data_IF_401953351900
#
_entry.id   IF_401953351900
#
_cell.length_a   1.000
_cell.length_b   1.000
_cell.length_c   1.000
_cell.angle_alpha   90.00
_cell.angle_beta   90.00
_cell.angle_gamma   90.00
#
_symmetry.space_group_name_H-M   'P 1'
#
loop_
_entity.id
_entity.type
_entity.pdbx_description
1 polymer ?
#
# COMPACT_ATOMS: atom_id res chain seq x y z
N UNK A 1 5.12 12.48 0.10
CA UNK A 1 4.91 11.64 -0.46
C UNK A 1 3.90 10.40 0.74
N UNK A 2 3.35 9.77 0.27
CA UNK A 2 2.55 8.97 0.72
C UNK A 2 1.86 7.71 0.14
N UNK A 3 2.29 6.70 0.73
CA UNK A 3 1.73 5.19 -0.40
C UNK A 3 0.00 5.08 -0.02
N UNK A 4 -0.49 4.82 -0.75
CA UNK A 4 -1.70 4.23 -0.41
C UNK A 4 -1.86 2.58 -0.85
N UNK A 5 -2.54 1.73 -0.07
CA UNK A 5 -2.66 0.51 -0.07
C UNK A 5 -3.91 0.33 -1.24
N UNK A 6 -3.93 -1.25 -1.74
CA UNK A 6 -4.64 -1.52 -2.45
C UNK A 6 -6.10 -1.51 -2.17
N UNK A 7 -6.23 -1.94 -0.50
CA UNK A 7 -7.57 -1.72 0.09
C UNK A 7 -8.21 -0.19 0.27
N UNK A 8 -7.07 0.81 -0.04
CA UNK A 8 -7.76 2.22 0.04
C UNK A 8 -8.19 2.81 -1.53
N UNK A 9 -7.62 1.84 -2.71
CA UNK A 9 -8.08 2.16 -4.14
C UNK A 9 -9.65 1.40 -4.32
N UNK A 10 -9.29 0.20 -3.92
CA UNK A 10 -10.91 -0.68 -3.99
C UNK A 10 -12.21 0.20 -3.27
N UNK A 11 -11.93 0.67 -2.20
CA UNK A 11 -13.02 1.33 -0.92
C UNK A 11 -13.36 2.72 -2.48
N UNK A 12 -12.55 3.08 -2.22
CA UNK A 12 -12.52 4.86 -3.47
C UNK A 12 -13.22 4.41 -4.68
N UNK A 13 -12.78 3.20 -5.55
CA UNK A 13 -13.36 3.08 -6.90
C UNK A 13 -15.07 2.93 -6.62
N UNK A 14 -14.98 1.76 -5.30
CA UNK A 14 -16.61 1.96 -4.94
C UNK A 14 -17.60 3.11 -4.39
N UNK A 15 -17.03 4.03 -4.22
CA UNK A 15 -17.46 5.04 -3.60
C UNK A 15 -17.78 4.95 -2.42
N UNK A 16 -17.41 4.02 -1.51
CA UNK A 16 -17.28 4.13 -0.09
C UNK A 16 -16.85 5.21 1.27
N UNK A 17 -17.62 6.29 1.43
CA UNK A 17 -17.62 7.31 2.28
C UNK A 17 -17.07 7.00 3.20
N UNK A 18 -15.70 7.03 3.44
CA UNK A 18 -14.81 7.00 4.51
C UNK A 18 -13.63 7.54 4.80
N UNK A 19 -13.29 7.53 6.00
CA UNK A 19 -12.23 8.54 6.46
C UNK A 19 -10.55 8.10 5.26
N UNK A 20 -10.72 7.07 5.10
CA UNK A 20 -9.19 6.56 4.71
C UNK A 20 -9.27 7.12 2.57
N UNK A 21 -10.46 7.13 2.37
CA UNK A 21 -11.26 7.33 1.06
C UNK A 21 -11.27 9.24 1.17
N UNK A 22 -11.81 10.11 2.24
CA UNK A 22 -11.89 10.79 2.25
C UNK A 22 -10.24 11.72 2.20
N UNK A 23 -9.35 11.45 3.06
CA UNK A 23 -7.66 11.55 2.97
C UNK A 23 -7.00 11.06 1.68
N UNK A 24 -7.38 9.86 0.95
CA UNK A 24 -7.01 9.54 -0.68
C UNK A 24 -7.59 10.72 -1.23
N UNK A 25 -8.68 11.38 -1.16
CA UNK A 25 -9.06 12.49 -2.49
C UNK A 25 -8.70 13.58 -1.90
N UNK A 26 -7.94 14.19 -0.76
CA UNK A 26 -7.59 15.62 -0.32
C UNK A 26 -6.39 15.09 -0.79
N UNK A 27 -5.32 14.34 -0.62
CA UNK A 27 -4.21 13.99 -1.01
C UNK A 27 -3.46 13.21 -2.74
N UNK A 28 -4.70 13.51 -2.75
CA UNK A 28 -4.18 13.50 -4.50
C UNK A 28 -4.73 14.87 -5.23
N UNK A 29 -5.39 15.76 -4.62
CA UNK A 29 -5.62 17.31 -4.90
C UNK A 29 -4.06 17.83 -5.11
N UNK A 30 -3.21 17.19 -4.09
CA UNK A 30 -1.67 17.93 -3.37
C UNK A 30 -1.02 16.86 -4.30
N UNK A 31 -1.15 15.98 -4.87
CA UNK A 31 -0.23 15.08 -6.06
C UNK A 31 0.85 14.78 -5.18
N UNK A 32 0.28 14.22 -3.30
CA UNK A 32 1.26 13.20 -2.69
C UNK A 32 1.28 11.72 -3.00
N UNK A 33 0.11 11.60 -3.67
CA UNK A 33 -0.22 9.99 -3.76
C UNK A 33 0.68 9.10 -4.38
N UNK A 34 1.57 7.85 -4.27
CA UNK A 34 2.63 7.28 -4.70
C UNK A 34 2.22 6.11 -5.05
N UNK A 35 2.26 5.13 -6.14
CA UNK A 35 2.35 3.97 -6.30
C UNK A 35 3.19 3.39 -6.87
N UNK A 36 3.30 1.75 -6.44
CA UNK A 36 4.46 0.91 -7.51
C UNK A 36 3.90 -0.31 -7.87
N UNK A 37 5.65 -1.32 -8.23
CA UNK A 37 5.05 -2.13 -8.72
C UNK A 37 3.82 -3.22 -8.41
N UNK A 38 4.07 -3.19 -7.16
CA UNK A 38 2.95 -4.48 -6.20
C UNK A 38 1.45 -3.56 -6.63
N UNK A 39 1.39 -2.43 -5.69
CA UNK A 39 -0.11 -1.72 -5.47
C UNK A 39 -0.87 -1.61 -7.20
N UNK A 40 -0.11 -1.63 -8.27
CA UNK A 40 -0.28 -1.57 -9.28
C UNK A 40 -0.97 -3.23 -10.17
N UNK A 41 0.28 -3.76 -9.82
CA UNK A 41 -0.81 -5.63 -10.18
C UNK A 41 -1.61 -6.05 -9.36
N UNK A 42 -2.08 -5.89 -7.74
CA UNK A 42 -2.84 -6.03 -7.45
C UNK A 42 -3.74 -5.39 -7.57
N UNK A 43 -4.40 -3.86 -7.71
CA UNK A 43 -5.08 -3.37 -8.16
C UNK A 43 -5.93 -3.57 -9.40
N UNK A 44 -4.74 -3.89 -10.22
CA UNK A 44 -5.15 -4.08 -12.16
C UNK A 44 -5.46 -4.95 -12.03
N UNK A 45 -5.45 -6.59 -11.18
CA UNK A 45 -5.85 -7.61 -11.22
C UNK A 45 -7.59 -7.84 -10.39
N UNK A 46 -7.93 -6.79 -9.98
CA UNK A 46 -8.84 -6.77 -9.33
C UNK A 46 -9.91 -6.57 -10.15
N UNK A 47 -9.92 -6.22 -11.76
CA UNK A 47 -10.75 -6.08 -13.16
C UNK A 47 -11.16 -6.72 -13.67
N UNK A 48 -12.42 -7.24 -14.36
CA UNK A 48 -13.04 -8.02 -14.93
C UNK A 48 -13.05 -7.82 -16.50
N UNK A 49 -13.36 -6.64 -16.26
CA UNK A 49 -13.44 -5.74 -18.18
C UNK A 49 -12.71 -5.47 -18.01
N UNK A 50 -12.00 -5.19 -19.47
CA UNK A 50 -10.91 -4.55 -19.57
C UNK A 50 -11.28 -3.19 -20.46
N UNK A 51 -12.24 -2.36 -20.59
CA UNK A 51 -12.06 -0.98 -20.43
C UNK A 51 -11.94 -0.85 -18.92
N UNK A 52 -12.67 -1.11 -17.85
CA UNK A 52 -12.27 -0.80 -16.58
C UNK A 52 -10.60 -0.83 -16.24
N UNK A 53 -10.39 -2.02 -16.30
CA UNK A 53 -8.65 -2.46 -16.74
C UNK A 53 -8.42 -1.03 -17.20
N UNK A 54 -8.46 -0.74 -18.36
CA UNK A 54 -7.49 0.55 -19.22
C UNK A 54 -7.37 1.82 -18.21
N UNK A 55 -8.78 1.99 -18.05
CA UNK A 55 -8.85 3.73 -16.90
C UNK A 55 -8.63 3.12 -15.68
N UNK A 56 -8.79 2.38 -15.00
CA UNK A 56 -7.70 2.14 -13.89
C UNK A 56 -6.40 1.93 -13.67
N UNK A 57 -5.78 1.68 -14.98
CA UNK A 57 -4.46 1.76 -15.53
C UNK A 57 -3.86 3.17 -15.56
N UNK A 58 -4.78 3.90 -16.23
CA UNK A 58 -4.44 5.39 -16.63
C UNK A 58 -4.40 6.28 -15.34
N UNK A 59 -4.89 5.72 -14.16
CA UNK A 59 -5.30 6.76 -13.05
C UNK A 59 -3.90 6.43 -12.25
N UNK A 60 -3.51 4.91 -12.21
CA UNK A 60 -1.97 4.52 -11.38
C UNK A 60 -0.85 4.79 -12.06
N UNK A 61 -0.81 5.36 -13.96
CA UNK A 61 0.06 5.65 -14.62
C UNK A 61 0.41 7.34 -14.51
N UNK A 62 -0.51 7.92 -13.96
CA UNK A 62 -0.71 9.32 -13.83
C UNK A 62 -0.31 9.98 -12.23
N UNK A 63 0.36 9.07 -11.43
CA UNK A 63 0.66 8.73 -9.91
C UNK A 63 2.30 9.09 -10.27
N UNK A 64 3.13 9.45 -9.24
CA UNK A 64 4.30 9.04 -8.81
C UNK A 64 5.06 7.81 -8.39
N UNK A 65 5.63 6.89 -9.15
CA UNK A 65 5.68 5.70 -9.56
C UNK A 65 7.11 5.50 -8.62
N UNK A 66 7.08 4.10 -7.74
CA UNK A 66 8.48 3.86 -7.23
C UNK A 66 8.75 2.32 -7.24
N UNK A 67 9.61 1.42 -7.44
CA UNK A 67 9.87 -0.04 -7.49
C UNK A 67 10.03 -0.48 -6.04
N UNK A 68 8.35 -0.56 -5.62
CA UNK A 68 8.82 -1.54 -4.24
C UNK A 68 9.26 -2.17 -3.66
N UNK A 69 9.28 -3.65 -4.94
CA UNK A 69 10.30 -4.83 -5.01
C UNK A 69 11.76 -4.72 -5.29
N UNK A 70 12.58 -4.15 -4.66
CA UNK A 70 14.04 -4.00 -4.37
C UNK A 70 14.57 -5.10 -4.24
N UNK A 71 15.60 -5.49 -4.21
CA UNK A 71 16.52 -6.65 -3.55
C UNK A 71 16.25 -6.52 -2.46
N UNK A 72 17.36 -4.87 -2.01
CA UNK A 72 17.23 -4.86 -0.36
C UNK A 72 15.69 -4.76 0.57
N UNK A 73 14.46 -4.05 -0.61
CA UNK A 73 13.65 -4.22 0.21
C UNK A 73 13.36 -5.78 0.44
N UNK A 74 13.57 -6.96 -0.13
CA UNK A 74 13.05 -8.11 -0.21
C UNK A 74 14.23 -8.58 0.52
N UNK A 75 15.08 -8.64 1.12
CA UNK A 75 16.00 -8.96 2.41
C UNK A 75 15.37 -8.40 4.11
N UNK A 76 15.20 -7.07 3.67
CA UNK A 76 14.43 -6.18 4.94
C UNK A 76 12.93 -6.45 4.91
N UNK A 77 12.20 -7.47 4.49
CA UNK A 77 10.75 -7.73 4.37
C UNK A 77 10.82 -9.18 5.01
N UNK A 78 11.97 -9.37 4.44
CA UNK A 78 12.15 -11.28 5.38
C UNK A 78 12.76 -11.13 6.83
N UNK A 79 13.55 -10.25 7.16
CA UNK A 79 13.81 -9.73 7.95
C UNK A 79 12.64 -9.18 9.42
N UNK A 80 12.29 -8.47 8.82
CA UNK A 80 10.83 -7.72 9.19
C UNK A 80 9.89 -8.75 9.30
N UNK A 81 9.26 -9.83 8.70
CA UNK A 81 8.62 -11.02 9.01
C UNK A 81 8.94 -11.49 9.74
N UNK A 82 10.10 -11.80 9.84
CA UNK A 82 11.03 -13.15 10.79
C UNK A 82 10.55 -12.26 12.13
N UNK A 83 11.16 -10.95 12.42
CA UNK A 83 11.02 -10.05 13.84
C UNK A 83 9.36 -10.38 14.34
N UNK A 84 8.08 -10.21 13.49
CA UNK A 84 6.89 -10.35 13.36
C UNK A 84 6.56 -12.01 14.22
N UNK A 85 7.17 -12.71 13.54
CA UNK A 85 6.63 -14.28 13.48
C UNK A 85 7.43 -14.73 15.06
N UNK A 86 8.63 -14.13 16.10
CA UNK A 86 9.46 -14.05 16.70
C UNK A 86 8.60 -13.76 18.04
N UNK A 87 8.02 -12.76 17.66
CA UNK A 87 7.05 -12.38 18.81
C UNK A 87 5.65 -12.88 18.85
N UNK A 88 5.31 -14.04 18.20
CA UNK A 88 4.19 -14.88 18.00
C UNK A 88 3.22 -14.38 17.29
N UNK A 89 3.32 -13.45 16.23
CA UNK A 89 2.89 -12.92 15.13
C UNK A 89 2.95 -13.36 13.95
N UNK A 90 1.75 -13.85 13.27
CA UNK A 90 1.62 -14.27 11.81
C UNK A 90 1.32 -12.93 11.06
N UNK A 91 2.10 -12.95 9.88
CA UNK A 91 1.13 -12.00 8.73
C UNK A 91 0.99 -12.85 7.86
N UNK A 92 -0.48 -12.21 7.23
CA UNK A 92 -0.86 -13.69 5.73
C UNK A 92 -0.53 -12.69 4.65
N UNK A 93 0.35 -12.24 4.16
CA UNK A 93 0.50 -11.86 3.30
C UNK A 93 1.71 -11.25 3.15
N UNK A 94 3.12 -11.80 2.46
CA UNK A 94 4.47 -10.97 2.34
C UNK A 94 4.27 -9.64 1.59
N UNK A 95 3.42 -9.78 0.38
CA UNK A 95 3.23 -8.62 -0.42
C UNK A 95 3.21 -6.86 0.74
N UNK A 96 2.46 -7.60 1.78
CA UNK A 96 1.91 -6.09 2.89
C UNK A 96 3.24 -6.15 3.37
N UNK A 97 4.32 -6.66 3.88
CA UNK A 97 5.31 -6.65 4.67
C UNK A 97 6.18 -5.99 3.66
N UNK A 98 6.26 -6.05 2.29
CA UNK A 98 7.38 -5.63 1.98
C UNK A 98 6.58 -4.29 1.28
N UNK A 99 5.18 -4.21 1.28
CA UNK A 99 4.70 -2.44 1.05
C UNK A 99 5.33 -1.84 2.31
N UNK A 100 5.09 -1.87 2.98
CA UNK A 100 5.24 -1.79 5.06
C UNK A 100 6.77 -1.29 4.97
N UNK A 101 7.78 -2.47 4.63
CA UNK A 101 9.00 -2.19 4.71
C UNK A 101 9.71 -1.11 3.36
N UNK A 102 8.89 -0.87 2.31
CA UNK A 102 8.75 -0.04 1.60
C UNK A 102 8.71 1.86 2.12
N UNK A 103 7.74 1.75 3.15
CA UNK A 103 6.94 2.63 3.40
C UNK A 103 8.54 2.95 4.83
N UNK A 104 8.34 2.37 5.68
CA UNK A 104 9.31 2.31 6.80
C UNK A 104 10.74 3.09 6.03
N UNK A 105 11.53 2.64 5.20
CA UNK A 105 12.53 2.56 4.73
C UNK A 105 13.16 3.87 4.13
N UNK A 106 11.39 4.23 3.45
CA UNK A 106 11.63 6.08 3.14
C UNK A 106 10.72 6.96 3.48
N UNK A 107 10.77 6.53 4.58
CA UNK A 107 10.05 7.33 5.99
C UNK A 107 8.34 7.60 4.84
N UNK A 108 7.84 7.29 3.93
CA UNK A 108 6.78 7.22 3.54
C UNK A 108 5.58 6.84 4.92
N UNK A 109 4.18 7.49 4.83
CA UNK A 109 3.34 7.34 5.21
C UNK A 109 2.65 6.23 4.43
N UNK A 110 1.42 5.40 5.30
CA UNK A 110 0.62 4.64 4.55
C UNK A 110 -0.45 5.12 4.69
N UNK A 111 -1.63 5.34 3.66
CA UNK A 111 -2.73 5.25 3.96
C UNK A 111 -3.46 3.39 3.78
N UNK A 112 -4.26 2.84 4.72
CA UNK A 112 -4.80 1.70 4.32
C UNK A 112 -6.28 1.54 5.28
N UNK A 113 -6.84 0.69 4.08
CA UNK A 113 -7.89 -0.49 5.26
C UNK A 113 -8.11 -1.97 5.39
N UNK A 114 -6.69 -2.44 5.56
CA UNK A 114 -6.05 -4.06 5.88
C UNK A 114 -5.73 -4.06 7.54
N UNK A 115 -6.06 -4.67 7.85
CA UNK A 115 -5.61 -5.29 9.75
C UNK A 115 -4.26 -5.95 9.62
N UNK A 116 -3.76 -6.28 8.47
CA UNK A 116 -2.49 -6.56 8.44
C UNK A 116 -1.60 -5.81 8.43
N UNK A 117 -2.02 -5.00 8.14
CA UNK A 117 -0.41 -3.75 8.68
C UNK A 117 -0.68 -3.28 10.19
N UNK A 118 -1.46 -3.56 11.02
CA UNK A 118 -1.32 -3.17 12.51
C UNK A 118 0.01 -3.40 13.28
N UNK A 119 0.27 -4.64 13.01
CA UNK A 119 1.28 -5.48 13.78
C UNK A 119 2.73 -4.89 12.92
N UNK A 120 2.82 -4.14 12.05
CA UNK A 120 4.04 -3.36 11.34
C UNK A 120 3.85 -1.73 11.59
N UNK A 121 2.60 -1.21 12.25
CA UNK A 121 2.67 0.26 12.76
C UNK A 121 3.17 0.22 14.27
N UNK A 122 3.01 -1.20 14.93
CA UNK A 122 3.05 -1.64 16.32
C UNK A 122 4.66 -2.10 16.53
N UNK A 123 4.75 -2.55 15.65
CA UNK A 123 6.30 -3.42 15.86
C UNK A 123 7.15 -2.53 15.45
N UNK A 124 6.91 -2.42 13.90
CA UNK A 124 8.47 -2.15 12.98
C UNK A 124 8.44 -0.42 12.82
N UNK A 125 7.38 0.42 13.06
CA UNK A 125 7.71 2.10 12.87
C UNK A 125 6.92 2.12 11.63
N UNK A 126 6.36 1.06 11.04
CA UNK A 126 4.70 1.90 9.95
C UNK A 126 4.57 3.02 10.04
N UNK A 127 4.16 4.24 9.59
CA UNK A 127 3.57 5.08 9.93
C UNK A 127 2.22 5.25 8.94
N UNK A 128 1.21 5.14 9.99
CA UNK A 128 -0.36 5.01 9.27
C UNK A 128 -0.77 6.39 9.74
N UNK A 129 -1.30 6.75 8.08
CA UNK A 129 -2.44 8.10 8.15
C UNK A 129 -3.91 7.54 8.00
N UNK A 130 -4.40 8.25 9.57
CA UNK A 130 -5.91 7.66 9.62
C UNK A 130 -6.80 8.78 9.80
#
# INVERSE_FOLDING_TARGET
MIVADTSVWIDYLKGIKARHTDILDQELLHNRIITGDIIIAEFLQGFKDEKDYNQAKEIMNALEYHDFVGKEIAYKAAQNFRKLRKKGITVRKTIDVIIATFCIENNFPLIHNDKDFDPMEQYLGLKVIR
#
